data_IF_997267757224
#
_entry.id   IF_997267757224
#
_cell.length_a   1.000
_cell.length_b   1.000
_cell.length_c   1.000
_cell.angle_alpha   90.00
_cell.angle_beta   90.00
_cell.angle_gamma   90.00
#
_symmetry.space_group_name_H-M   'P 1'
#
loop_
_entity.id
_entity.type
_entity.pdbx_description
1 polymer ?
#
# COMPACT_ATOMS: atom_id res chain seq x y z
N UNK A 1 12.11 -6.13 4.33
CA UNK A 1 10.92 -5.37 3.27
C UNK A 1 11.66 -4.95 1.87
N UNK A 2 10.87 -5.88 1.10
CA UNK A 2 10.75 -5.84 -0.34
C UNK A 2 9.96 -4.44 -0.34
N UNK A 3 10.64 -3.66 -1.34
CA UNK A 3 9.59 -2.65 -1.81
C UNK A 3 9.11 -3.21 -3.27
N UNK A 4 7.57 -2.85 -3.75
CA UNK A 4 7.09 -3.21 -5.07
C UNK A 4 6.13 -2.10 -5.20
N UNK A 5 5.89 -1.64 -6.46
CA UNK A 5 4.88 -0.48 -7.13
C UNK A 5 3.85 -1.38 -7.87
N UNK A 6 2.60 -1.19 -7.62
CA UNK A 6 1.34 -1.70 -7.66
C UNK A 6 0.13 -0.96 -8.18
N UNK A 7 -0.41 -0.81 -9.22
CA UNK A 7 -1.56 -0.24 -9.50
C UNK A 7 -2.39 -0.62 -8.69
N UNK A 8 -3.18 0.02 -8.20
CA UNK A 8 -4.38 0.05 -6.95
C UNK A 8 -5.78 0.79 -7.39
N UNK A 9 -6.77 0.67 -6.97
CA UNK A 9 -7.18 1.68 -7.06
C UNK A 9 -7.54 3.07 -5.75
N UNK A 10 -6.85 3.76 -5.71
CA UNK A 10 -7.11 5.13 -4.32
C UNK A 10 -8.35 5.51 -4.16
N UNK A 11 -8.87 5.09 -3.13
CA UNK A 11 -9.79 5.53 -2.74
C UNK A 11 -10.02 7.43 -1.97
N UNK A 12 -8.86 8.39 -1.96
CA UNK A 12 -8.65 9.25 -2.16
C UNK A 12 -8.87 9.88 -3.46
N UNK A 13 -7.72 9.27 -4.76
CA UNK A 13 -8.33 9.76 -5.70
C UNK A 13 -9.41 9.80 -6.78
N UNK A 14 -10.19 8.58 -6.51
CA UNK A 14 -10.96 7.92 -6.74
C UNK A 14 -10.57 7.24 -8.30
N UNK A 15 -9.35 7.29 -8.32
CA UNK A 15 -9.10 6.36 -9.70
C UNK A 15 -7.57 5.72 -9.23
N UNK A 16 -7.29 4.77 -10.31
CA UNK A 16 -6.11 3.53 -10.28
C UNK A 16 -4.90 5.10 -10.47
N UNK A 17 -4.30 4.48 -9.34
CA UNK A 17 -2.73 5.37 -9.00
C UNK A 17 -1.97 3.93 -8.99
N UNK A 18 -0.32 4.40 -8.93
CA UNK A 18 0.27 3.40 -8.45
C UNK A 18 0.84 3.80 -6.91
N UNK A 19 0.46 2.84 -6.27
CA UNK A 19 1.00 2.35 -5.35
C UNK A 19 2.38 2.18 -5.09
N UNK A 20 3.16 2.36 -3.75
CA UNK A 20 4.26 2.16 -3.10
C UNK A 20 3.79 0.92 -1.92
N UNK A 21 4.43 -0.94 -2.23
CA UNK A 21 3.84 -1.43 -1.20
C UNK A 21 5.07 -1.91 -0.49
N UNK A 22 5.10 -1.70 0.90
CA UNK A 22 6.09 -2.42 1.60
C UNK A 22 5.40 -3.56 2.52
N UNK A 23 6.19 -4.72 2.23
CA UNK A 23 5.94 -5.89 2.79
C UNK A 23 7.42 -6.47 3.85
N UNK A 24 6.50 -6.69 4.81
CA UNK A 24 7.50 -7.47 5.88
C UNK A 24 6.77 -8.42 6.51
N UNK A 25 7.57 -9.74 7.28
CA UNK A 25 6.87 -10.43 7.75
C UNK A 25 5.44 -10.34 8.42
N UNK A 26 5.76 -8.97 9.67
CA UNK A 26 4.61 -8.64 10.43
C UNK A 26 3.52 -7.59 9.59
N UNK A 27 4.09 -6.89 8.74
CA UNK A 27 2.84 -5.86 8.09
C UNK A 27 3.18 -5.78 6.50
N UNK A 28 2.06 -4.94 6.12
CA UNK A 28 2.10 -4.76 4.49
C UNK A 28 1.55 -2.91 4.50
N UNK A 29 2.50 -2.23 4.18
CA UNK A 29 2.44 -1.07 4.15
C UNK A 29 1.79 -0.57 2.37
N UNK A 30 0.71 0.20 2.12
CA UNK A 30 0.21 0.86 1.04
C UNK A 30 0.44 2.19 0.72
N UNK A 31 1.22 2.55 -0.19
CA UNK A 31 1.29 4.22 -0.09
C UNK A 31 1.14 5.04 -1.23
N UNK A 32 -0.11 5.65 -1.68
CA UNK A 32 -0.45 6.07 -2.90
C UNK A 32 0.42 6.69 -3.41
N UNK A 33 1.25 6.77 -4.24
CA UNK A 33 2.37 7.83 -4.88
C UNK A 33 1.94 9.50 -5.36
N UNK A 34 0.34 9.10 -5.62
CA UNK A 34 -0.73 10.81 -6.16
C UNK A 34 -0.80 11.37 -4.99
N UNK A 35 -1.23 11.04 -4.02
CA UNK A 35 -1.82 11.77 -2.57
C UNK A 35 -1.36 11.52 -1.53
N UNK A 36 -0.09 10.40 -1.43
CA UNK A 36 0.34 10.21 -0.35
C UNK A 36 -0.70 9.95 0.45
N UNK A 37 -1.42 8.89 0.59
CA UNK A 37 -2.37 7.87 1.41
C UNK A 37 -1.42 6.68 1.57
N UNK A 38 -1.42 6.70 2.56
CA UNK A 38 -1.04 5.32 3.96
C UNK A 38 -1.95 3.98 4.41
N UNK A 39 -1.71 3.49 4.16
CA UNK A 39 -2.58 2.00 4.33
C UNK A 39 -1.61 1.21 5.17
N UNK A 40 -2.02 0.53 6.24
CA UNK A 40 -1.07 -0.27 6.79
C UNK A 40 -1.86 -1.09 7.19
N UNK A 41 -1.46 -2.73 6.88
CA UNK A 41 -2.25 -3.68 7.20
C UNK A 41 -1.64 -5.13 7.98
N UNK A 42 -1.52 -5.45 9.28
CA UNK A 42 -1.14 -6.20 10.34
C UNK A 42 -1.19 -7.67 9.60
N UNK A 43 -0.39 -8.32 9.45
CA UNK A 43 -0.68 -9.86 9.27
C UNK A 43 -0.78 -10.20 11.04
N UNK A 44 -2.32 -11.12 10.52
CA UNK A 44 -2.60 -11.42 12.31
C UNK A 44 -2.10 -12.77 11.94
N UNK A 45 -1.10 -13.65 12.46
CA UNK A 45 -0.50 -14.45 12.81
C UNK A 45 -1.60 -15.56 14.01
N UNK A 46 -2.69 -15.70 13.99
CA UNK A 46 -3.26 -16.50 14.24
C UNK A 46 -3.65 -18.16 14.38
#
# INVERSE_FOLDING_TARGET
MEEIEEVKFCENCSRDTVHMVREDPLEIEYICRECNNHQELFKSFF
#
